data_IF_228018412241
#
_entry.id   IF_228018412241
#
_cell.length_a   1.000
_cell.length_b   1.000
_cell.length_c   1.000
_cell.angle_alpha   90.00
_cell.angle_beta   90.00
_cell.angle_gamma   90.00
#
_symmetry.space_group_name_H-M   'P 1'
#
loop_
_entity.id
_entity.type
_entity.pdbx_description
1 polymer ?
#
# COMPACT_ATOMS: atom_id res chain seq x y z
N UNK A 1 -4.64 -13.15 -21.02
CA UNK A 1 -5.13 -12.41 -21.20
C UNK A 1 -6.26 -12.16 -19.51
N UNK A 2 -5.84 -10.93 -19.11
CA UNK A 2 -7.03 -11.41 -17.84
C UNK A 2 -8.19 -11.38 -17.56
N UNK A 3 -8.87 -12.30 -16.59
CA UNK A 3 -10.39 -12.19 -16.78
C UNK A 3 -11.17 -11.36 -16.08
N UNK A 4 -10.64 -11.07 -14.52
CA UNK A 4 -10.96 -10.14 -13.93
C UNK A 4 -10.37 -8.92 -13.44
N UNK A 5 -10.52 -8.04 -13.57
CA UNK A 5 -9.82 -6.80 -12.67
C UNK A 5 -10.48 -6.21 -11.75
N UNK A 6 -9.79 -5.82 -10.85
CA UNK A 6 -9.89 -4.73 -9.56
C UNK A 6 -9.14 -3.98 -9.20
N UNK A 7 -9.97 -2.55 -9.07
CA UNK A 7 -9.65 -1.49 -9.13
C UNK A 7 -9.29 -0.56 -7.51
N UNK A 8 -8.13 -0.55 -6.86
CA UNK A 8 -8.23 0.27 -5.47
C UNK A 8 -9.30 1.75 -6.45
N UNK A 9 -9.91 2.25 -5.97
CA UNK A 9 -10.13 3.62 -6.65
C UNK A 9 -9.62 4.62 -5.50
N UNK A 10 -9.72 4.14 -4.54
CA UNK A 10 -9.24 5.93 -4.01
C UNK A 10 -7.29 6.16 -4.54
N UNK A 11 -6.69 5.49 -4.96
CA UNK A 11 -5.51 5.24 -5.69
C UNK A 11 -5.84 7.13 -6.66
N UNK A 12 -6.43 5.82 -7.34
CA UNK A 12 -6.88 6.59 -8.59
C UNK A 12 -7.51 7.74 -8.40
N UNK A 13 -8.25 8.03 -7.53
CA UNK A 13 -9.10 9.67 -7.13
C UNK A 13 -8.07 10.35 -6.89
N UNK A 14 -6.92 10.08 -5.80
CA UNK A 14 -5.73 10.73 -5.65
C UNK A 14 -5.39 11.24 -6.55
N UNK A 15 -4.58 10.73 -7.08
CA UNK A 15 -3.81 10.64 -8.24
C UNK A 15 -4.47 11.69 -8.96
N UNK A 16 -5.74 11.72 -9.43
CA UNK A 16 -6.44 12.33 -10.36
C UNK A 16 -6.88 14.02 -9.66
N UNK A 17 -7.28 14.05 -8.87
CA UNK A 17 -7.23 15.01 -7.65
C UNK A 17 -6.07 16.22 -7.07
N UNK A 18 -4.72 15.68 -7.65
CA UNK A 18 -3.89 16.49 -7.29
C UNK A 18 -3.62 17.06 -8.70
N UNK A 19 -3.01 18.76 -8.39
CA UNK A 19 -2.92 19.01 -9.61
C UNK A 19 -1.66 18.52 -10.01
N UNK A 20 -1.14 18.67 -11.55
CA UNK A 20 -0.05 18.42 -12.26
C UNK A 20 0.97 19.44 -11.33
N UNK A 21 1.98 19.51 -10.45
CA UNK A 21 3.38 19.72 -10.05
C UNK A 21 2.99 21.44 -9.82
N UNK A 22 4.10 22.19 -9.30
CA UNK A 22 4.63 23.26 -8.70
C UNK A 22 3.68 24.19 -9.27
N UNK A 23 3.28 24.39 -10.35
CA UNK A 23 2.16 25.36 -10.41
C UNK A 23 1.02 25.64 -9.73
N UNK A 24 1.31 26.28 -8.76
CA UNK A 24 0.03 26.78 -7.27
C UNK A 24 -0.74 27.65 -7.98
N UNK A 25 -0.87 27.78 -9.13
CA UNK A 25 -1.88 28.71 -10.24
C UNK A 25 -2.95 27.79 -10.50
N UNK A 26 -2.73 26.95 -10.86
CA UNK A 26 -3.97 25.76 -11.83
C UNK A 26 -5.06 24.79 -10.82
N UNK A 27 -5.90 25.74 -10.02
CA UNK A 27 -6.94 24.87 -9.10
C UNK A 27 -7.92 24.11 -10.45
N UNK A 28 -8.02 23.07 -9.78
CA UNK A 28 -8.87 21.91 -10.77
C UNK A 28 -9.96 21.99 -10.26
N UNK A 29 -11.16 21.99 -10.59
CA UNK A 29 -12.70 21.96 -10.64
C UNK A 29 -13.51 20.45 -10.01
N UNK A 30 -14.63 20.43 -9.79
CA UNK A 30 -14.79 18.83 -9.47
C UNK A 30 -14.88 18.10 -10.51
N UNK A 31 -15.38 18.86 -11.73
CA UNK A 31 -15.88 18.27 -12.96
C UNK A 31 -14.25 17.81 -13.97
N UNK A 32 -13.22 18.92 -13.46
CA UNK A 32 -11.70 18.50 -14.19
C UNK A 32 -11.43 16.97 -13.31
N UNK A 33 -11.48 17.17 -12.37
CA UNK A 33 -11.27 15.73 -11.59
C UNK A 33 -11.76 14.59 -12.00
N UNK A 34 -13.48 14.53 -12.22
CA UNK A 34 -14.30 13.94 -12.84
C UNK A 34 -14.01 13.13 -14.18
N UNK A 35 -13.56 14.10 -14.76
CA UNK A 35 -13.00 13.87 -16.26
C UNK A 35 -12.02 13.02 -16.23
N UNK A 36 -11.05 13.52 -15.53
CA UNK A 36 -9.67 12.60 -15.27
C UNK A 36 -9.41 11.32 -14.59
N UNK A 37 -10.63 10.93 -13.71
CA UNK A 37 -10.47 10.02 -13.22
C UNK A 37 -11.47 8.81 -14.25
N UNK A 38 -12.36 9.67 -14.77
CA UNK A 38 -12.65 8.71 -16.24
C UNK A 38 -11.90 8.51 -17.57
N UNK A 39 -11.30 9.40 -17.76
CA UNK A 39 -9.98 9.45 -18.85
C UNK A 39 -9.07 8.14 -18.29
N UNK A 40 -8.35 8.44 -16.74
CA UNK A 40 -7.84 7.24 -16.20
C UNK A 40 -7.76 5.81 -16.54
N UNK A 41 -9.43 5.54 -15.89
CA UNK A 41 -10.45 4.36 -15.73
C UNK A 41 -10.23 3.76 -17.20
N UNK A 42 -10.50 4.66 -18.26
CA UNK A 42 -10.48 4.26 -19.60
C UNK A 42 -9.10 3.57 -20.23
N UNK A 43 -8.11 4.25 -19.55
CA UNK A 43 -6.94 4.06 -19.92
C UNK A 43 -6.21 2.71 -19.37
N UNK A 44 -6.78 1.89 -18.12
CA UNK A 44 -6.35 0.95 -17.25
C UNK A 44 -7.59 0.32 -17.63
N UNK A 45 -8.96 0.37 -17.89
CA UNK A 45 -9.10 -0.50 -18.70
C UNK A 45 -8.89 -1.11 -20.17
N UNK A 46 -8.43 -0.21 -20.67
CA UNK A 46 -7.96 -0.33 -22.15
C UNK A 46 -6.54 -1.53 -21.96
N UNK A 47 -5.48 -1.35 -20.59
CA UNK A 47 -4.54 -1.98 -21.06
C UNK A 47 -5.17 -3.20 -20.69
N UNK A 48 -5.58 -3.08 -19.53
CA UNK A 48 -6.22 -4.99 -18.74
C UNK A 48 -7.12 -5.60 -19.57
N UNK A 49 -8.12 -5.26 -20.06
CA UNK A 49 -8.94 -5.56 -21.11
C UNK A 49 -9.77 -6.83 -20.64
N UNK A 50 -10.50 -6.50 -18.84
CA UNK A 50 -11.04 -7.88 -18.44
C UNK A 50 -11.72 -8.40 -19.07
N UNK A 51 -12.63 -10.09 -18.91
CA UNK A 51 -13.09 -10.39 -20.10
C UNK A 51 -14.36 -10.61 -18.84
N UNK A 52 -14.48 -11.22 -17.92
CA UNK A 52 -15.39 -11.40 -16.93
C UNK A 52 -15.95 -10.58 -15.93
N UNK A 53 -15.36 -9.93 -15.17
CA UNK A 53 -15.49 -9.08 -14.21
C UNK A 53 -14.84 -7.51 -14.11
N UNK A 54 -15.36 -6.36 -14.11
CA UNK A 54 -14.64 -5.06 -13.90
C UNK A 54 -15.31 -4.49 -12.01
N UNK A 55 -14.01 -4.69 -11.04
CA UNK A 55 -14.74 -4.42 -9.66
C UNK A 55 -14.09 -3.10 -9.18
N UNK A 56 -14.53 -1.84 -8.98
CA UNK A 56 -13.97 -0.93 -8.31
C UNK A 56 -14.68 -0.92 -7.16
N UNK A 57 -13.68 -0.38 -6.26
CA UNK A 57 -13.66 -0.08 -4.88
C UNK A 57 -12.98 0.84 -4.33
N UNK A 58 -14.31 1.87 -3.69
CA UNK A 58 -13.75 2.86 -2.72
C UNK A 58 -13.79 3.05 -1.57
N UNK A 59 -13.06 3.43 -1.03
CA UNK A 59 -12.82 3.12 0.60
C UNK A 59 -13.98 3.89 1.09
N UNK A 60 -14.44 3.26 1.87
CA UNK A 60 -16.03 3.23 3.19
C UNK A 60 -15.10 3.60 4.58
N UNK A 61 -16.15 3.39 5.69
CA UNK A 61 -15.51 3.62 6.77
C UNK A 61 -14.20 2.20 7.19
N UNK A 62 -13.14 2.68 7.45
CA UNK A 62 -12.09 1.63 8.00
C UNK A 62 -12.26 1.51 9.19
N UNK A 63 -11.44 0.40 9.91
CA UNK A 63 -11.40 0.02 11.19
C UNK A 63 -10.80 1.36 12.27
N UNK A 64 -11.11 1.53 13.51
CA UNK A 64 -10.86 1.87 14.20
C UNK A 64 -9.39 2.46 14.75
N UNK A 65 -8.28 1.09 14.29
CA UNK A 65 -6.76 1.44 14.35
C UNK A 65 -6.76 2.17 13.21
N UNK A 66 -7.00 1.66 12.09
CA UNK A 66 -7.01 2.96 10.47
C UNK A 66 -7.29 3.86 10.42
N UNK A 67 -8.50 4.68 11.46
CA UNK A 67 -8.77 6.12 11.56
C UNK A 67 -7.60 6.60 12.29
N UNK A 68 -6.92 5.91 12.92
CA UNK A 68 -5.88 6.89 13.82
C UNK A 68 -5.06 7.40 13.24
N UNK A 69 -4.35 6.50 12.40
CA UNK A 69 -3.41 6.77 11.21
C UNK A 69 -3.71 7.32 10.49
N UNK A 70 -4.62 7.36 9.87
CA UNK A 70 -5.61 8.62 8.69
C UNK A 70 -5.69 9.74 9.35
N UNK A 71 -6.04 10.06 10.38
CA UNK A 71 -6.54 11.42 11.07
C UNK A 71 -4.89 11.99 11.44
N UNK A 72 -3.90 11.40 11.82
CA UNK A 72 -2.32 11.53 12.35
C UNK A 72 -1.75 12.37 10.68
N UNK A 73 -1.82 11.18 9.77
CA UNK A 73 -1.25 11.57 7.91
C UNK A 73 -2.42 13.05 7.85
N UNK A 74 -3.77 13.40 8.10
CA UNK A 74 -4.27 14.45 7.49
C UNK A 74 -3.94 15.69 8.77
N UNK A 75 -3.88 15.59 9.73
CA UNK A 75 -3.11 16.46 10.69
C UNK A 75 -2.01 16.77 9.92
N UNK A 76 -0.61 15.82 9.82
CA UNK A 76 0.49 16.79 9.01
C UNK A 76 0.02 17.04 7.67
N UNK A 77 -0.39 16.31 6.61
CA UNK A 77 -0.89 17.50 5.27
C UNK A 77 -1.36 18.56 5.91
N UNK A 78 -2.11 18.58 6.59
CA UNK A 78 -2.81 20.24 7.00
C UNK A 78 -1.66 21.56 7.60
N UNK A 79 -1.13 20.77 8.12
CA UNK A 79 0.50 21.58 9.13
C UNK A 79 1.08 21.93 7.64
N UNK A 80 1.70 20.84 7.19
CA UNK A 80 2.74 20.95 5.67
C UNK A 80 1.98 21.69 4.87
N UNK A 81 1.15 22.15 4.56
CA UNK A 81 -0.08 23.13 3.51
C UNK A 81 0.28 24.56 3.72
N UNK A 82 -0.19 24.57 5.21
CA UNK A 82 0.16 25.69 6.02
C UNK A 82 1.16 26.62 5.76
N UNK A 83 2.56 25.63 6.30
CA UNK A 83 3.60 26.05 6.49
C UNK A 83 4.00 26.09 4.82
N UNK A 84 4.09 25.38 4.63
CA UNK A 84 4.09 26.11 2.77
C UNK A 84 3.62 27.51 2.35
N UNK A 85 2.87 27.46 2.37
CA UNK A 85 2.06 28.91 2.34
C UNK A 85 2.26 30.04 3.33
N UNK A 86 2.65 29.65 4.41
CA UNK A 86 3.44 30.68 4.96
C UNK A 86 5.13 31.46 4.14
N UNK A 87 5.78 30.01 3.88
CA UNK A 87 6.85 30.58 3.63
C UNK A 87 6.39 31.24 2.20
N UNK A 88 5.84 30.61 1.08
CA UNK A 88 5.44 31.23 -0.28
C UNK A 88 4.92 32.70 -0.34
N UNK A 89 4.11 33.51 1.12
CA UNK A 89 4.06 34.44 1.24
C UNK A 89 5.41 35.25 1.35
N UNK A 90 6.14 34.47 2.77
CA UNK A 90 7.32 35.40 3.18
C UNK A 90 8.64 35.38 1.69
N UNK A 91 8.13 34.63 0.90
CA UNK A 91 9.03 34.89 -0.22
C UNK A 91 8.56 36.10 -1.40
N UNK A 92 7.01 36.82 -0.99
CA UNK A 92 6.76 37.35 -2.00
C UNK A 92 5.63 36.53 -3.41
N UNK A 93 5.58 35.17 -3.01
CA UNK A 93 4.90 34.80 -4.33
C UNK A 93 3.87 35.55 -4.58
N UNK A 94 2.98 35.63 -5.49
CA UNK A 94 1.67 35.75 -5.24
C UNK A 94 0.80 34.60 -5.09
N UNK A 95 -0.23 35.34 -3.83
CA UNK A 95 -1.15 34.55 -3.91
C UNK A 95 -2.24 33.39 -4.88
N UNK A 96 -2.37 32.42 -4.97
CA UNK A 96 -3.08 31.69 -5.94
C UNK A 96 -4.54 32.15 -5.89
N UNK A 97 -5.29 32.46 -7.18
CA UNK A 97 -6.70 33.02 -6.94
C UNK A 97 -7.47 31.79 -7.02
N UNK A 98 -8.40 32.12 -6.00
CA UNK A 98 -9.89 31.27 -6.36
C UNK A 98 -9.33 30.04 -4.79
N UNK A 99 -10.13 28.97 -4.54
CA UNK A 99 -10.09 27.77 -3.22
C UNK A 99 -8.95 26.91 -3.74
N UNK A 100 -8.02 26.40 -3.08
CA UNK A 100 -8.02 24.58 -4.25
C UNK A 100 -9.18 23.58 -3.63
N UNK A 101 -8.70 22.33 -4.23
CA UNK A 101 -9.39 21.19 -3.82
C UNK A 101 -8.88 20.89 -2.83
N UNK A 102 -9.72 20.87 -1.51
CA UNK A 102 -9.51 19.78 -0.55
C UNK A 102 -9.07 18.58 -0.78
N UNK A 103 -8.68 18.14 -1.11
CA UNK A 103 -8.54 16.68 -0.90
C UNK A 103 -8.27 15.56 0.59
N UNK A 104 -8.89 16.20 1.50
CA UNK A 104 -9.89 16.17 2.89
C UNK A 104 -11.15 15.54 2.72
N UNK A 105 -11.79 15.85 1.49
CA UNK A 105 -13.07 15.40 0.89
C UNK A 105 -13.13 14.46 0.01
N UNK A 106 -11.96 14.01 -0.23
CA UNK A 106 -12.05 12.54 -0.03
C UNK A 106 -11.72 11.38 1.19
N UNK A 107 -12.93 11.41 1.43
CA UNK A 107 -13.51 10.94 3.01
C UNK A 107 -14.81 10.43 2.71
N UNK A 108 -15.13 8.84 3.27
CA UNK A 108 -16.40 8.62 3.20
C UNK A 108 -17.52 9.19 3.92
N UNK A 109 -18.44 9.28 3.37
CA UNK A 109 -19.12 10.16 3.62
C UNK A 109 -19.77 11.57 3.31
N UNK A 110 -18.52 12.30 2.81
CA UNK A 110 -18.46 13.90 2.05
C UNK A 110 -19.41 13.83 1.29
N UNK A 111 -19.98 14.93 0.99
CA UNK A 111 -20.56 15.30 -0.48
C UNK A 111 -20.04 14.88 -1.64
N UNK A 112 -18.65 15.21 -1.97
CA UNK A 112 -17.79 14.81 -3.06
C UNK A 112 -17.89 13.53 -3.22
N UNK A 113 -17.41 12.49 -2.43
CA UNK A 113 -17.74 11.02 -2.54
C UNK A 113 -19.20 10.58 -2.98
N UNK A 114 -20.09 11.39 -2.39
CA UNK A 114 -21.36 11.15 -3.23
C UNK A 114 -21.84 11.65 -4.56
N UNK A 115 -21.48 12.56 -4.85
CA UNK A 115 -21.12 12.94 -6.56
C UNK A 115 -20.18 12.49 -6.96
N UNK A 116 -19.18 12.10 -6.77
CA UNK A 116 -18.22 11.02 -7.65
C UNK A 116 -19.16 9.31 -7.73
N UNK A 117 -19.76 8.61 -6.88
CA UNK A 117 -20.49 7.52 -7.08
C UNK A 117 -21.11 8.36 -7.96
N UNK A 118 -22.08 8.86 -8.09
CA UNK A 118 -23.48 9.34 -8.53
C UNK A 118 -23.06 9.00 -10.48
N UNK A 119 -21.85 10.12 -10.48
CA UNK A 119 -20.58 9.98 -11.82
C UNK A 119 -20.26 8.84 -12.17
N UNK A 120 -19.61 8.21 -10.96
CA UNK A 120 -18.92 6.72 -11.13
C UNK A 120 -20.12 5.82 -12.26
N UNK A 121 -21.43 5.82 -11.07
CA UNK A 121 -22.54 4.75 -11.60
C UNK A 121 -23.38 5.42 -13.31
N UNK A 122 -22.71 6.58 -13.88
CA UNK A 122 -22.99 7.09 -14.64
C UNK A 122 -22.22 6.67 -16.00
N UNK A 123 -21.09 6.88 -15.43
CA UNK A 123 -19.83 6.32 -16.36
C UNK A 123 -20.10 5.02 -16.80
N UNK A 124 -20.49 3.92 -15.85
CA UNK A 124 -20.21 2.59 -16.17
C UNK A 124 -21.39 2.47 -17.21
N UNK A 125 -23.00 3.07 -16.81
CA UNK A 125 -23.70 2.88 -17.99
C UNK A 125 -23.76 3.48 -18.93
N UNK A 126 -22.97 4.18 -19.26
CA UNK A 126 -22.56 5.39 -20.64
C UNK A 126 -21.30 4.16 -21.42
N UNK A 127 -20.49 3.85 -21.11
CA UNK A 127 -19.15 2.05 -21.17
C UNK A 127 -20.48 1.69 -21.61
N UNK A 128 -20.71 0.86 -20.68
CA UNK A 128 -22.04 -0.75 -21.23
C UNK A 128 -22.53 -0.54 -22.12
N UNK A 129 -23.08 0.66 -22.32
CA UNK A 129 -23.77 0.87 -23.79
C UNK A 129 -22.98 1.44 -24.80
N UNK A 130 -22.60 2.39 -24.77
CA UNK A 130 -22.06 2.64 -25.93
C UNK A 130 -20.37 2.00 -26.14
N UNK A 131 -19.56 1.30 -25.43
CA UNK A 131 -18.37 0.51 -25.61
C UNK A 131 -18.70 -0.99 -25.82
N UNK A 132 -18.62 -1.37 -26.96
CA UNK A 132 -18.24 -2.98 -27.65
C UNK A 132 -17.60 -3.56 -26.07
N UNK A 133 -16.69 -3.04 -26.32
CA UNK A 133 -15.34 -3.70 -25.08
C UNK A 133 -16.06 -4.06 -23.22
N UNK A 134 -17.28 -3.16 -22.97
CA UNK A 134 -17.52 -2.94 -22.12
C UNK A 134 -19.08 -4.43 -21.51
N UNK A 135 -19.35 -4.71 -23.05
CA UNK A 135 -21.09 -4.98 -22.92
C UNK A 135 -21.15 -6.34 -22.25
N UNK A 136 -20.18 -7.26 -22.13
CA UNK A 136 -20.29 -8.66 -21.56
C UNK A 136 -19.22 -8.24 -20.32
N UNK A 137 -19.02 -7.13 -19.58
CA UNK A 137 -18.44 -7.32 -18.64
C UNK A 137 -19.00 -6.99 -17.33
N UNK A 138 -19.27 -8.04 -16.33
CA UNK A 138 -19.46 -7.82 -15.01
C UNK A 138 -18.73 -6.40 -14.62
N UNK A 139 -19.95 -5.64 -14.07
CA UNK A 139 -18.90 -4.26 -13.36
C UNK A 139 -20.00 -4.60 -12.15
N UNK A 140 -18.85 -4.11 -10.86
CA UNK A 140 -19.06 -3.81 -9.33
C UNK A 140 -18.69 -3.05 -8.99
N UNK A 141 -19.76 -1.65 -8.46
CA UNK A 141 -19.08 -0.41 -7.76
C UNK A 141 -19.34 -0.77 -6.41
N UNK A 142 -18.14 -0.52 -5.61
CA UNK A 142 -18.47 -0.94 -4.13
C UNK A 142 -18.09 0.87 -3.72
N UNK A 143 -19.07 1.31 -3.66
CA UNK A 143 -19.28 3.00 -3.26
C UNK A 143 -18.74 2.88 -1.47
N UNK A 144 -18.36 4.50 -1.55
CA UNK A 144 -17.56 4.90 0.22
C UNK A 144 -18.87 4.77 1.63
N UNK A 145 -20.10 4.16 0.54
CA UNK A 145 -21.39 3.88 1.84
C UNK A 145 -21.40 2.45 1.87
N UNK A 146 -20.13 1.81 1.43
CA UNK A 146 -19.87 0.16 1.81
C UNK A 146 -18.81 0.76 2.68
N UNK A 147 -18.71 -0.42 4.17
CA UNK A 147 -17.76 -0.26 4.62
C UNK A 147 -16.44 -1.05 4.53
N UNK A 148 -15.12 -0.52 5.07
CA UNK A 148 -14.09 -0.95 4.93
C UNK A 148 -13.14 -0.26 3.82
N UNK A 149 -11.72 -0.57 3.66
CA UNK A 149 -11.20 -0.12 2.59
C UNK A 149 -11.42 -0.82 1.16
N UNK A 150 -10.92 -0.47 0.07
CA UNK A 150 -10.89 -0.59 -1.13
C UNK A 150 -10.69 -1.97 -1.40
N UNK A 151 -9.45 -2.17 -0.80
CA UNK A 151 -8.44 -2.92 -1.24
C UNK A 151 -9.27 -4.80 -0.24
N UNK A 152 -9.61 -4.69 0.77
CA UNK A 152 -10.11 -5.27 1.82
C UNK A 152 -11.40 -5.68 1.21
N UNK A 153 -12.24 -4.56 0.62
CA UNK A 153 -13.17 -5.13 -0.11
C UNK A 153 -13.28 -6.27 -1.58
N UNK A 154 -11.92 -5.71 -1.99
CA UNK A 154 -11.77 -6.78 -2.87
C UNK A 154 -11.44 -8.09 -2.83
N UNK A 155 -10.39 -8.17 -1.15
CA UNK A 155 -10.14 -9.22 -1.16
C UNK A 155 -11.37 -10.19 -0.39
N UNK A 156 -12.45 -9.69 0.23
CA UNK A 156 -13.42 -10.46 0.19
C UNK A 156 -14.50 -10.97 -0.56
N UNK A 157 -14.20 -9.95 -1.89
CA UNK A 157 -15.19 -10.57 -2.95
C UNK A 157 -14.24 -11.68 -3.31
N UNK A 158 -13.31 -11.73 -3.81
CA UNK A 158 -12.37 -13.09 -4.05
C UNK A 158 -12.38 -14.43 -3.45
N UNK A 159 -12.24 -13.94 -1.73
CA UNK A 159 -12.69 -15.28 -1.31
C UNK A 159 -13.87 -15.66 -0.78
N UNK A 160 -15.11 -15.07 -1.20
CA UNK A 160 -16.83 -15.25 -1.51
C UNK A 160 -16.90 -16.01 -2.74
N UNK A 161 -15.80 -15.63 -4.12
CA UNK A 161 -16.37 -16.29 -5.13
C UNK A 161 -15.36 -17.47 -4.42
N UNK A 162 -14.34 -17.88 -4.32
CA UNK A 162 -13.39 -19.04 -4.43
C UNK A 162 -14.80 -20.35 -3.09
N UNK A 163 -15.29 -19.62 -2.29
CA UNK A 163 -16.46 -20.42 -2.05
C UNK A 163 -17.56 -20.71 -2.44
N UNK A 164 -17.54 -20.77 -3.77
CA UNK A 164 -18.52 -20.93 -4.72
C UNK A 164 -18.34 -22.52 -5.64
N UNK A 165 -19.53 -23.31 -5.54
CA UNK A 165 -18.95 -24.48 -6.31
C UNK A 165 -18.31 -24.76 -7.69
N UNK A 166 -18.48 -24.21 -8.34
CA UNK A 166 -18.49 -23.42 -9.62
C UNK A 166 -16.83 -22.64 -10.45
N UNK A 167 -16.61 -22.69 -9.37
CA UNK A 167 -15.01 -21.52 -9.04
C UNK A 167 -13.91 -22.47 -9.99
N UNK A 168 -13.70 -21.51 -10.80
CA UNK A 168 -12.76 -21.72 -11.93
C UNK A 168 -10.99 -21.25 -11.03
N UNK A 169 -10.83 -22.59 -10.59
CA UNK A 169 -9.46 -21.75 -9.82
C UNK A 169 -7.85 -22.04 -11.25
N UNK A 170 -8.21 -21.77 -12.32
CA UNK A 170 -7.42 -20.91 -12.99
C UNK A 170 -8.10 -19.80 -13.57
N UNK A 171 -8.39 -18.89 -12.27
CA UNK A 171 -9.10 -17.36 -13.12
C UNK A 171 -7.67 -16.66 -12.62
N UNK A 172 -7.24 -15.68 -13.77
CA UNK A 172 -6.49 -14.89 -13.98
C UNK A 172 -7.09 -13.08 -13.38
N UNK A 173 -6.24 -12.96 -12.11
CA UNK A 173 -6.85 -11.75 -11.56
C UNK A 173 -5.67 -10.69 -11.73
N UNK A 174 -6.24 -9.62 -12.07
CA UNK A 174 -5.32 -7.89 -12.40
C UNK A 174 -6.08 -7.05 -11.04
N UNK A 175 -5.06 -6.71 -9.61
CA UNK A 175 -5.27 -5.90 -8.93
C UNK A 175 -4.83 -4.27 -9.38
N UNK A 176 -5.35 -3.22 -9.77
CA UNK A 176 -4.61 -2.20 -9.50
C UNK A 176 -4.95 -1.64 -8.00
N UNK A 177 -3.70 -0.75 -7.65
CA UNK A 177 -2.87 -0.27 -6.72
C UNK A 177 -1.65 0.21 -6.51
N UNK A 178 -1.40 1.06 -5.54
CA UNK A 178 -0.23 1.87 -5.09
C UNK A 178 0.61 1.21 -3.74
N UNK A 179 -0.65 0.44 -3.17
CA UNK A 179 0.15 0.65 -1.60
C UNK A 179 0.71 -1.57 -2.20
N UNK A 180 2.05 -1.30 -1.02
CA UNK A 180 2.70 -2.61 -1.03
C UNK A 180 2.03 -3.24 -0.29
N UNK A 181 1.33 -3.21 0.66
CA UNK A 181 0.76 -4.57 1.30
C UNK A 181 -0.36 -5.07 0.69
N UNK A 182 -1.04 -4.69 -0.73
CA UNK A 182 -1.36 -5.50 -1.76
C UNK A 182 -0.37 -6.83 -2.37
N UNK A 183 0.91 -6.55 -2.61
CA UNK A 183 1.50 -7.65 -2.83
C UNK A 183 1.51 -8.72 -1.13
N UNK A 184 1.11 -8.81 0.09
CA UNK A 184 1.08 -9.43 0.80
C UNK A 184 -0.88 -9.84 0.81
N UNK A 185 -1.57 -9.19 0.44
CA UNK A 185 -2.76 -9.45 -0.04
C UNK A 185 -2.98 -10.14 -1.00
N UNK A 186 -1.84 -10.03 -2.28
CA UNK A 186 -2.28 -10.89 -2.92
C UNK A 186 -1.75 -12.58 -3.22
N UNK A 187 -0.75 -12.45 -2.08
CA UNK A 187 0.04 -13.56 -2.03
C UNK A 187 -1.28 -14.39 -1.06
N UNK A 188 -1.97 -14.02 -0.14
CA UNK A 188 -2.75 -14.47 0.93
C UNK A 188 -4.19 -15.28 0.32
N UNK A 189 -4.41 -14.54 -1.04
CA UNK A 189 -5.19 -14.72 -2.23
C UNK A 189 -5.10 -16.52 -2.44
N UNK A 190 -3.70 -16.77 -2.64
CA UNK A 190 -3.58 -18.48 -3.29
C UNK A 190 -3.81 -18.91 -4.24
N UNK A 191 -4.37 -17.57 -5.05
CA UNK A 191 -4.50 -17.08 -6.54
C UNK A 191 -3.40 -17.63 -7.10
N UNK A 192 -3.37 -18.59 -8.43
CA UNK A 192 -2.16 -18.92 -8.91
C UNK A 192 -1.70 -17.91 -10.17
N UNK A 193 -2.89 -17.14 -10.57
CA UNK A 193 -2.66 -16.15 -12.28
C UNK A 193 -3.35 -14.87 -11.07
N UNK A 194 -2.16 -14.64 -10.36
CA UNK A 194 -2.49 -12.80 -9.95
C UNK A 194 -1.49 -12.47 -10.23
N UNK A 195 -2.04 -10.54 -10.66
CA UNK A 195 -1.07 -9.88 -11.09
C UNK A 195 -1.34 -8.42 -10.23
N UNK A 196 -0.27 -7.43 -10.09
CA UNK A 196 -0.36 -6.23 -9.21
C UNK A 196 -0.57 -5.45 -10.37
N UNK A 197 -1.15 -4.27 -11.20
CA UNK A 197 -0.62 -3.00 -11.27
C UNK A 197 -0.69 -1.80 -10.71
N UNK A 198 0.74 -0.81 -11.18
CA UNK A 198 0.85 -0.16 -10.82
C UNK A 198 1.62 0.88 -11.19
N UNK A 199 1.57 1.84 -11.58
CA UNK A 199 2.46 3.21 -11.42
C UNK A 199 3.84 3.08 -11.72
N UNK A 200 4.91 3.55 -12.40
CA UNK A 200 6.15 3.71 -12.47
C UNK A 200 6.20 4.79 -11.42
N UNK A 201 6.97 4.49 -10.14
CA UNK A 201 7.50 5.58 -9.55
C UNK A 201 8.78 5.82 -9.50
N UNK A 202 9.83 7.39 -9.49
CA UNK A 202 10.74 7.76 -9.63
C UNK A 202 11.12 7.80 -8.06
N UNK A 203 12.33 7.26 -7.90
CA UNK A 203 13.21 7.56 -7.11
C UNK A 203 13.98 8.46 -7.40
N UNK A 204 14.16 10.06 -6.53
CA UNK A 204 15.01 10.54 -6.76
C UNK A 204 14.87 12.06 -7.67
N UNK A 205 14.53 12.71 -6.41
CA UNK A 205 14.58 14.40 -7.46
C UNK A 205 12.72 14.66 -7.06
N UNK A 206 12.45 15.25 -6.02
CA UNK A 206 10.52 15.32 -6.00
C UNK A 206 9.88 14.76 -5.00
N UNK A 207 8.93 14.75 -4.99
CA UNK A 207 7.85 14.22 -3.73
C UNK A 207 8.08 12.03 -3.79
N UNK A 208 8.84 11.26 -2.83
CA UNK A 208 9.09 10.59 -2.74
C UNK A 208 7.99 9.29 -2.79
N UNK A 209 7.83 8.63 -3.68
CA UNK A 209 6.76 7.38 -3.30
C UNK A 209 5.32 7.89 -4.55
N UNK A 210 5.42 9.22 -5.37
CA UNK A 210 4.15 9.35 -6.08
C UNK A 210 4.89 9.24 -7.43
N UNK A 211 3.63 8.63 -8.31
CA UNK A 211 3.62 8.66 -9.83
C UNK A 211 4.27 9.47 -10.60
N UNK A 212 5.27 9.63 -11.65
CA UNK A 212 5.23 10.99 -12.40
C UNK A 212 3.97 11.29 -13.04
N UNK A 213 4.48 12.54 -13.19
CA UNK A 213 3.14 13.53 -13.42
C UNK A 213 2.76 13.37 -14.94
N UNK A 214 3.93 13.05 -15.63
CA UNK A 214 3.56 12.59 -17.66
C UNK A 214 2.54 11.43 -17.35
N UNK A 215 3.08 10.85 -16.45
CA UNK A 215 1.82 9.03 -16.54
C UNK A 215 0.73 10.00 -15.86
N UNK A 216 0.24 10.57 -15.19
CA UNK A 216 -0.71 10.93 -14.59
C UNK A 216 -1.72 12.28 -15.30
N UNK A 217 -1.28 13.01 -16.01
CA UNK A 217 -1.93 14.19 -17.30
C UNK A 217 -1.91 13.54 -18.69
N UNK A 218 -0.93 12.49 -18.93
CA UNK A 218 -0.59 11.41 -20.18
C UNK A 218 -0.68 9.95 -20.06
N UNK A 219 -1.64 9.14 -19.11
CA UNK A 219 -1.64 7.88 -19.17
C UNK A 219 -0.99 6.98 -20.27
N UNK A 220 0.65 6.50 -20.15
CA UNK A 220 1.12 5.66 -21.35
C UNK A 220 0.75 4.44 -21.23
N UNK A 221 1.10 3.10 -21.47
CA UNK A 221 1.28 2.13 -21.21
C UNK A 221 3.29 1.84 -20.56
N UNK A 222 3.78 2.46 -20.93
CA UNK A 222 5.28 2.19 -20.70
C UNK A 222 5.23 3.09 -19.02
N UNK A 223 4.02 3.73 -18.43
CA UNK A 223 3.90 4.30 -17.51
C UNK A 223 3.40 3.62 -16.28
N UNK A 224 3.49 2.00 -16.35
CA UNK A 224 3.41 1.33 -15.22
C UNK A 224 4.03 -0.13 -15.45
N UNK A 225 4.05 -0.75 -14.46
CA UNK A 225 4.50 -1.92 -14.19
C UNK A 225 3.36 -2.87 -13.30
N UNK A 226 3.35 -4.03 -14.24
CA UNK A 226 3.09 -5.00 -13.77
C UNK A 226 3.83 -6.16 -12.67
N UNK A 227 3.11 -6.36 -11.28
CA UNK A 227 4.06 -7.66 -10.62
C UNK A 227 3.36 -9.24 -10.96
N UNK A 228 4.16 -10.15 -11.29
CA UNK A 228 3.25 -11.35 -11.44
C UNK A 228 3.82 -12.30 -9.82
N UNK A 229 2.33 -11.86 -9.19
CA UNK A 229 2.42 -12.26 -7.93
C UNK A 229 2.76 -14.24 -7.87
N UNK A 230 2.46 -14.65 -8.96
CA UNK A 230 2.61 -16.59 -9.28
C UNK A 230 3.92 -16.73 -9.38
N UNK A 231 4.91 -16.02 -10.06
CA UNK A 231 6.28 -15.50 -10.00
C UNK A 231 7.09 -15.25 -8.85
N UNK A 232 6.50 -14.36 -7.76
CA UNK A 232 7.37 -14.34 -6.48
C UNK A 232 6.91 -15.43 -5.93
N UNK A 233 5.94 -16.06 -5.81
CA UNK A 233 5.79 -17.14 -5.31
C UNK A 233 6.53 -18.33 -5.49
N UNK A 234 7.08 -18.73 -7.03
CA UNK A 234 8.09 -19.34 -7.22
C UNK A 234 9.17 -18.96 -6.87
N UNK A 235 9.84 -17.94 -6.94
CA UNK A 235 10.79 -17.52 -6.34
C UNK A 235 10.75 -17.81 -4.22
N UNK A 236 9.79 -17.70 -3.85
CA UNK A 236 9.75 -18.21 -2.39
C UNK A 236 9.60 -19.39 -2.45
N UNK A 237 8.95 -20.40 -3.32
CA UNK A 237 8.93 -21.68 -3.02
C UNK A 237 10.58 -21.91 -3.27
N UNK A 238 11.07 -21.15 -4.27
CA UNK A 238 12.86 -21.81 -4.55
C UNK A 238 13.55 -21.98 -3.31
N UNK A 239 13.33 -20.55 -2.70
CA UNK A 239 14.17 -19.75 -1.53
C UNK A 239 13.92 -21.16 -0.08
N UNK A 240 12.80 -21.41 0.07
CA UNK A 240 12.32 -21.79 1.55
C UNK A 240 12.34 -23.36 1.22
N UNK A 241 11.97 -24.37 0.34
CA UNK A 241 12.31 -25.35 0.06
C UNK A 241 13.85 -26.18 0.21
N UNK A 242 14.56 -25.34 -0.21
CA UNK A 242 15.68 -25.79 -0.38
C UNK A 242 16.62 -25.59 1.46
N UNK A 243 16.02 -25.20 2.02
CA UNK A 243 16.09 -25.10 3.81
C UNK A 243 15.87 -26.41 4.70
N UNK A 244 14.76 -26.79 3.75
CA UNK A 244 13.59 -28.28 4.05
C UNK A 244 14.74 -29.74 3.65
N UNK A 245 15.63 -29.33 2.80
CA UNK A 245 16.08 -30.44 1.98
C UNK A 245 16.68 -31.26 3.35
N UNK A 246 15.99 -32.35 3.48
CA UNK A 246 16.67 -33.84 4.24
C UNK A 246 16.19 -34.06 5.30
N UNK A 247 15.73 -33.17 6.22
CA UNK A 247 15.34 -34.28 7.50
C UNK A 247 13.96 -32.94 8.33
N UNK A 248 12.68 -32.70 7.40
CA UNK A 248 11.95 -32.26 8.44
C UNK A 248 11.19 -33.28 8.99
N UNK A 249 10.48 -33.49 9.99
CA UNK A 249 9.39 -34.14 10.70
C UNK A 249 8.14 -33.84 9.68
N UNK A 250 7.82 -32.88 8.52
CA UNK A 250 6.91 -32.68 8.42
C UNK A 250 6.70 -32.24 6.62
N UNK A 251 5.61 -32.14 5.69
CA UNK A 251 5.53 -31.92 4.44
C UNK A 251 6.10 -30.52 4.35
N UNK A 252 6.93 -29.87 3.14
CA UNK A 252 6.75 -28.95 2.67
C UNK A 252 5.87 -28.72 2.37
N UNK A 253 5.30 -27.30 2.28
CA UNK A 253 3.75 -26.66 1.47
C UNK A 253 3.81 -25.17 1.32
N UNK A 254 4.29 -24.79 0.69
CA UNK A 254 4.67 -23.52 -0.21
C UNK A 254 3.63 -22.76 0.08
N UNK A 255 2.39 -22.79 0.21
CA UNK A 255 1.04 -22.19 0.57
C UNK A 255 1.20 -21.74 2.25
N UNK A 256 1.80 -22.70 2.53
CA UNK A 256 2.02 -22.46 4.51
C UNK A 256 3.01 -21.33 4.87
N UNK A 257 3.87 -21.68 3.82
CA UNK A 257 5.41 -20.95 3.82
C UNK A 257 4.66 -19.53 3.70
N UNK A 258 3.97 -18.89 2.57
CA UNK A 258 3.60 -17.68 1.94
C UNK A 258 2.22 -17.35 3.46
N UNK A 259 1.81 -18.02 3.91
CA UNK A 259 0.95 -17.34 5.17
C UNK A 259 1.96 -17.52 6.31
N UNK A 260 3.13 -17.77 6.98
CA UNK A 260 3.63 -17.77 7.57
C UNK A 260 4.69 -16.12 7.41
N UNK A 261 5.46 -16.20 5.94
CA UNK A 261 6.00 -15.00 5.72
C UNK A 261 4.64 -13.45 5.56
N UNK A 262 4.00 -13.81 5.16
CA UNK A 262 2.89 -12.64 5.49
C UNK A 262 1.97 -12.39 7.03
N UNK A 263 2.53 -13.37 7.86
CA UNK A 263 2.43 -13.65 8.91
C UNK A 263 3.20 -12.50 9.99
N UNK A 264 4.70 -13.33 9.85
CA UNK A 264 5.76 -12.36 10.20
C UNK A 264 5.85 -10.79 9.78
N UNK A 265 5.73 -10.59 8.63
CA UNK A 265 5.45 -9.33 8.08
C UNK A 265 4.86 -8.14 8.68
N UNK A 266 3.66 -9.08 9.57
CA UNK A 266 3.18 -8.08 10.65
C UNK A 266 3.40 -7.66 11.89
N UNK A 267 5.19 -8.23 12.17
CA UNK A 267 6.03 -7.62 13.02
C UNK A 267 6.44 -6.62 12.69
N UNK A 268 6.64 -6.24 11.60
CA UNK A 268 7.27 -4.82 10.98
C UNK A 268 6.33 -3.91 11.35
N UNK A 269 4.62 -3.83 11.45
CA UNK A 269 3.74 -2.69 11.76
C UNK A 269 3.58 -2.84 10.00
N UNK A 270 2.29 -2.25 10.29
CA UNK A 270 0.93 -2.05 9.54
C UNK A 270 -0.23 -0.82 9.68
N UNK A 271 -0.77 -0.31 9.09
CA UNK A 271 -1.98 0.74 9.09
C UNK A 271 -2.50 0.30 9.98
N UNK A 272 -2.49 -1.25 11.21
CA UNK A 272 -3.69 -1.84 12.02
C UNK A 272 -2.48 -1.71 13.61
N UNK A 273 -1.55 -2.36 13.00
CA UNK A 273 -0.46 -2.86 13.77
C UNK A 273 0.46 -2.28 14.07
N UNK A 274 1.35 -1.61 15.64
CA UNK A 274 2.74 -0.76 15.81
C UNK A 274 3.63 -2.37 15.09
N UNK A 275 4.74 -1.53 14.87
CA UNK A 275 5.85 -2.53 14.38
C UNK A 275 6.40 -2.96 16.33
N UNK A 276 7.36 -4.06 16.12
CA UNK A 276 8.10 -4.13 17.19
C UNK A 276 9.34 -3.49 16.97
N UNK A 277 9.60 -2.98 18.25
CA UNK A 277 10.70 -1.35 18.30
C UNK A 277 11.82 -1.68 17.98
N UNK A 278 12.65 -3.12 17.36
CA UNK A 278 13.41 -3.75 16.78
C UNK A 278 13.62 -3.51 15.68
N UNK A 279 12.28 -4.13 14.81
CA UNK A 279 12.04 -4.21 13.55
C UNK A 279 11.52 -2.66 12.47
N UNK A 280 12.71 -2.53 11.71
CA UNK A 280 12.68 -1.33 11.07
C UNK A 280 12.75 -1.91 9.56
N UNK A 281 12.14 -1.20 8.43
CA UNK A 281 12.29 -1.94 7.32
C UNK A 281 13.60 -1.67 6.72
N UNK A 282 13.61 -0.04 7.29
CA UNK A 282 14.54 1.08 6.29
C UNK A 282 16.13 0.42 7.02
N UNK A 283 16.05 -0.74 8.41
CA UNK A 283 17.34 -1.32 8.80
C UNK A 283 17.42 -2.96 8.58
N UNK A 284 16.45 -2.95 7.14
CA UNK A 284 16.83 -4.87 6.60
C UNK A 284 15.63 -5.62 7.63
N UNK A 285 14.84 -5.18 8.57
CA UNK A 285 14.01 -6.26 8.93
C UNK A 285 13.04 -7.32 8.75
N UNK A 286 13.22 -7.08 7.01
CA UNK A 286 12.35 -8.59 6.42
C UNK A 286 13.26 -9.40 6.09
N UNK A 287 14.89 -9.05 6.00
CA UNK A 287 15.74 -9.90 5.14
C UNK A 287 15.90 -11.22 6.65
N UNK A 288 15.77 -10.03 8.16
CA UNK A 288 16.23 -10.43 9.20
C UNK A 288 15.41 -11.68 9.62
N UNK A 289 13.92 -11.11 9.44
CA UNK A 289 12.69 -11.89 10.00
C UNK A 289 13.08 -13.44 8.88
N UNK A 290 13.30 -13.34 7.47
CA UNK A 290 13.37 -14.34 6.62
C UNK A 290 14.42 -15.36 6.57
N UNK A 291 15.38 -14.47 7.08
CA UNK A 291 16.83 -15.67 7.29
C UNK A 291 16.38 -16.01 8.46
N UNK A 292 16.23 -15.47 9.72
CA UNK A 292 16.07 -16.58 11.04
C UNK A 292 14.50 -17.18 10.84
N UNK A 293 13.33 -17.26 10.06
CA UNK A 293 12.54 -18.21 9.50
C UNK A 293 12.85 -19.38 8.41
N UNK A 294 13.43 -19.19 7.94
CA UNK A 294 14.45 -19.92 6.88
C UNK A 294 15.30 -21.17 7.42
N UNK A 295 15.94 -20.67 8.38
CA UNK A 295 16.94 -21.03 9.25
C UNK A 295 16.14 -22.11 10.30
N UNK A 296 15.25 -21.64 10.95
CA UNK A 296 14.47 -22.26 11.97
C UNK A 296 13.26 -23.05 11.51
N UNK A 297 12.95 -23.05 10.36
CA UNK A 297 11.92 -24.01 10.09
C UNK A 297 12.15 -25.39 9.80
N UNK A 298 12.74 -25.85 9.49
CA UNK A 298 13.52 -27.56 9.99
C UNK A 298 13.24 -27.94 11.32
N UNK A 299 13.64 -26.99 12.38
CA UNK A 299 13.26 -27.21 13.48
C UNK A 299 11.77 -27.10 14.30
N UNK A 300 11.06 -26.34 13.71
CA UNK A 300 9.54 -25.89 14.49
C UNK A 300 8.60 -26.99 14.45
N UNK A 301 8.97 -27.94 13.67
CA UNK A 301 8.13 -29.02 13.53
C UNK A 301 7.02 -28.82 12.75
N UNK A 302 6.89 -28.09 12.17
CA UNK A 302 5.62 -27.35 11.56
C UNK A 302 5.51 -25.89 11.27
N UNK A 303 4.38 -25.50 10.62
CA UNK A 303 4.51 -24.16 10.21
C UNK A 303 3.82 -23.33 11.31
N UNK A 304 3.61 -21.54 11.08
CA UNK A 304 3.61 -20.84 12.51
C UNK A 304 2.16 -20.82 12.17
N UNK A 305 1.47 -20.65 11.08
CA UNK A 305 0.20 -20.53 10.76
C UNK A 305 -0.24 -21.69 10.74
N UNK A 306 -1.67 -21.92 11.28
CA UNK A 306 -2.71 -22.47 12.02
C UNK A 306 -2.80 -24.05 11.45
N UNK A 307 -2.93 -25.52 11.51
CA UNK A 307 -3.07 -26.53 10.66
C UNK A 307 -4.47 -26.83 9.93
N UNK A 308 -5.65 -25.38 10.77
CA UNK A 308 -6.86 -25.43 10.02
C UNK A 308 -7.25 -24.19 9.29
N UNK A 309 -6.27 -23.79 8.28
CA UNK A 309 -6.08 -22.83 7.78
C UNK A 309 -7.10 -21.39 8.34
N UNK A 310 -6.75 -19.91 8.01
CA UNK A 310 -7.46 -19.14 8.45
C UNK A 310 -7.48 -18.57 9.31
N UNK A 311 -6.71 -17.50 10.22
CA UNK A 311 -6.23 -16.82 11.64
C UNK A 311 -6.32 -17.49 12.58
N UNK A 312 -5.64 -18.47 12.39
CA UNK A 312 -5.06 -19.38 13.78
C UNK A 312 -3.56 -19.40 13.70
N UNK A 313 -3.00 -19.34 14.68
CA UNK A 313 -1.71 -19.58 14.60
C UNK A 313 -1.17 -20.12 15.86
N UNK A 314 0.40 -20.96 15.39
CA UNK A 314 1.04 -21.91 16.66
C UNK A 314 1.94 -21.04 17.44
N UNK A 315 1.42 -20.50 18.65
CA UNK A 315 1.81 -19.98 19.51
C UNK A 315 3.02 -20.42 20.49
N UNK A 316 3.36 -22.00 20.62
CA UNK A 316 4.30 -22.50 20.78
C UNK A 316 5.63 -22.11 19.81
N UNK A 317 5.61 -22.28 18.53
CA UNK A 317 6.48 -21.76 17.09
C UNK A 317 6.93 -20.58 17.11
N UNK A 318 5.73 -19.56 16.99
CA UNK A 318 5.87 -18.23 17.21
C UNK A 318 6.83 -18.04 18.27
N UNK A 319 6.74 -18.10 19.14
CA UNK A 319 7.65 -17.95 21.10
C UNK A 319 8.91 -18.48 20.41
N UNK A 320 9.58 -19.30 19.41
CA UNK A 320 11.07 -19.94 19.46
C UNK A 320 11.42 -18.97 18.68
N UNK A 321 10.69 -18.66 17.47
CA UNK A 321 11.18 -17.25 16.64
C UNK A 321 11.42 -15.78 17.40
N UNK A 322 10.27 -15.57 18.00
CA UNK A 322 10.58 -14.14 18.49
C UNK A 322 11.75 -14.22 19.96
N UNK A 323 11.73 -15.59 20.24
CA UNK A 323 12.88 -15.96 21.44
C UNK A 323 14.09 -15.59 20.78
N UNK A 324 14.71 -16.49 19.57
CA UNK A 324 15.78 -16.51 18.25
C UNK A 324 16.01 -14.79 18.18
N UNK A 325 14.81 -13.56 17.79
CA UNK A 325 14.78 -12.60 17.34
C UNK A 325 14.90 -12.05 18.72
N UNK A 326 14.77 -11.87 19.57
CA UNK A 326 15.27 -11.41 20.99
C UNK A 326 16.69 -10.97 21.06
N UNK A 327 17.64 -12.34 20.66
CA UNK A 327 18.90 -12.50 20.95
C UNK A 327 19.98 -10.90 20.03
N UNK A 328 18.84 -10.55 19.11
CA UNK A 328 19.78 -9.35 18.18
C UNK A 328 19.06 -7.90 18.57
N UNK A 329 17.88 -8.02 19.34
CA UNK A 329 17.35 -6.78 19.91
C UNK A 329 18.41 -5.86 20.50
N UNK A 330 19.22 -6.66 21.37
CA UNK A 330 20.19 -6.23 22.40
C UNK A 330 21.42 -4.84 21.06
N UNK A 331 21.56 -6.20 20.44
CA UNK A 331 22.81 -5.23 19.07
C UNK A 331 21.84 -4.42 18.65
N UNK A 332 20.77 -4.37 18.01
CA UNK A 332 19.95 -3.26 17.25
C UNK A 332 19.86 -2.36 18.49
N UNK A 333 19.13 -2.05 19.85
CA UNK A 333 19.23 -0.89 20.11
C UNK A 333 20.70 -0.13 20.62
N UNK A 334 21.47 -1.32 20.89
CA UNK A 334 23.34 -0.27 21.05
C UNK A 334 23.75 0.09 19.71
N UNK A 335 23.35 -0.92 18.67
CA UNK A 335 23.47 0.45 17.31
C UNK A 335 22.82 1.30 17.54
N UNK A 336 22.04 1.69 17.61
CA UNK A 336 20.92 2.95 17.72
C UNK A 336 21.73 4.26 18.21
N UNK A 337 21.84 3.66 19.36
CA UNK A 337 22.20 4.01 20.53
C UNK A 337 23.23 5.36 19.87
N UNK A 338 24.15 4.40 19.55
CA UNK A 338 25.57 4.83 18.79
C UNK A 338 25.23 5.84 17.92
N UNK A 339 24.47 5.29 16.66
CA UNK A 339 24.43 6.44 15.91
C UNK A 339 23.72 7.65 15.77
N UNK A 340 22.55 7.56 17.54
CA UNK A 340 22.20 8.87 17.78
C UNK A 340 23.03 9.58 18.38
N UNK A 341 24.11 8.89 18.93
CA UNK A 341 25.62 9.77 20.07
C UNK A 341 26.53 10.58 18.71
N UNK A 342 26.79 9.81 17.53
CA UNK A 342 27.47 10.56 16.33
C UNK A 342 26.72 11.82 15.59
N UNK A 343 25.60 11.31 15.64
CA UNK A 343 24.69 12.28 15.11
C UNK A 343 24.98 13.39 15.98
N UNK A 344 24.47 13.55 17.16
CA UNK A 344 24.65 14.18 17.78
C UNK A 344 26.38 15.48 17.75
N UNK A 345 26.81 14.72 18.33
CA UNK A 345 28.64 14.86 17.76
C UNK A 345 28.47 15.82 16.81
N UNK A 346 28.38 14.83 15.46
CA UNK A 346 28.28 15.75 13.86
C UNK A 346 27.57 16.79 13.87
N UNK A 347 26.67 17.29 14.62
CA UNK A 347 25.64 18.41 14.65
C UNK A 347 25.95 19.43 15.38
N UNK A 348 26.62 19.18 16.84
CA UNK A 348 27.20 20.15 18.01
C UNK A 348 28.86 20.30 17.20
N UNK A 349 29.61 19.57 16.13
CA UNK A 349 30.73 20.27 15.67
C UNK A 349 30.36 20.93 14.52
N UNK A 350 29.37 21.01 13.71
CA UNK A 350 28.36 22.03 12.46
C UNK A 350 27.82 23.19 13.21
N UNK A 351 27.41 22.77 14.30
CA UNK A 351 27.12 24.17 14.78
C UNK A 351 28.31 25.29 15.68
N UNK A 352 29.10 24.39 16.15
CA UNK A 352 30.33 25.47 16.45
C UNK A 352 30.85 25.98 15.23
N UNK A 353 30.83 24.95 13.76
CA UNK A 353 31.92 25.50 13.18
C UNK A 353 30.99 26.91 12.61
N UNK A 354 29.45 26.80 12.67
CA UNK A 354 29.01 28.05 11.99
C UNK A 354 28.02 28.87 12.82
N UNK A 355 29.02 29.41 13.83
CA UNK A 355 28.76 30.09 15.19
C UNK A 355 27.05 30.26 15.36
N UNK A 356 26.37 29.41 15.25
CA UNK A 356 25.26 29.05 15.91
C UNK A 356 25.11 29.19 17.31
N UNK A 357 24.56 29.78 18.16
CA UNK A 357 24.08 28.93 19.74
C UNK A 357 23.30 28.07 19.64
N UNK A 358 23.35 26.76 20.34
CA UNK A 358 22.34 25.97 20.33
C UNK A 358 21.13 26.37 21.64
N UNK A 359 20.01 26.66 21.29
CA UNK A 359 18.79 26.74 21.56
C UNK A 359 18.40 25.61 22.52
N UNK A 360 18.35 25.31 23.68
CA UNK A 360 17.91 24.24 24.76
C UNK A 360 16.42 23.57 24.16
N UNK A 361 15.45 24.28 23.59
CA UNK A 361 14.50 23.96 22.56
C UNK A 361 14.70 22.76 21.29
N UNK A 362 15.86 22.91 21.15
CA UNK A 362 15.96 22.10 19.60
C UNK A 362 16.46 20.63 19.84
N UNK A 363 16.14 20.48 21.63
CA UNK A 363 16.81 19.31 21.68
C UNK A 363 15.46 17.91 21.69
N UNK A 364 14.48 18.42 21.86
CA UNK A 364 13.45 17.98 21.90
C UNK A 364 12.50 17.26 20.64
N UNK A 365 13.30 17.07 19.46
CA UNK A 365 12.32 17.20 18.50
C UNK A 365 12.55 15.07 18.38
N UNK A 366 13.14 14.09 19.24
CA UNK A 366 13.47 12.59 18.79
C UNK A 366 12.58 11.81 19.65
N UNK A 367 11.92 12.17 20.37
CA UNK A 367 11.26 11.58 21.17
C UNK A 367 9.75 10.79 20.91
N UNK A 368 9.12 11.45 19.54
CA UNK A 368 7.94 10.87 18.68
C UNK A 368 8.49 10.39 17.59
N UNK A 369 8.95 9.03 17.40
CA UNK A 369 9.16 7.80 16.55
C UNK A 369 8.20 7.19 17.46
#
# INVERSE_FOLDING_TARGET
MCKKQYLDMNGVIHNCSHGAGTDTNTRMTEEEIMAKVFAYLDHIYRMVRPKKLLYMAIDGVAPRAKMNQQRSRRFRSAKEAEEAKAEALAKGEPEAQGEAFDSNCITPGTEFMARLTEHLKFYVRKKQTEDVAWRDVKVILSGHEVRGEGEHKIMEYIRWERLKPDYDANMSHCLYGLDADLIMLALVTHEPHFCLLREVVKFGGGEKGQPSREILERPSDDGFLMLQVGLLREYLDFEFQRSLKGSCGFAYDVERVIDDIVFLCMLVGNDFLPPLPTLDIAEGALNTLFDTYRDMLPSLGGYISGDKGGGTFNAPRLEKILTRMAGYERDVLEQRAMDVQEYDEKQAKRNKKNGKKIHPSDSESFTDL
#
